data_IF_941662977506
#
_entry.id   IF_941662977506
#
_cell.length_a   1.000
_cell.length_b   1.000
_cell.length_c   1.000
_cell.angle_alpha   90.00
_cell.angle_beta   90.00
_cell.angle_gamma   90.00
#
_symmetry.space_group_name_H-M   'P 1'
#
loop_
_entity.id
_entity.type
_entity.pdbx_description
1 polymer ?
#
# COMPACT_ATOMS: atom_id res chain seq x y z
N UNK A 1 -1.87 -26.20 -29.65
CA UNK A 1 -2.93 -24.75 -29.58
C UNK A 1 -3.36 -23.88 -28.59
N UNK A 2 -2.76 -23.18 -28.18
CA UNK A 2 -3.55 -23.08 -26.18
C UNK A 2 -4.10 -21.46 -27.12
N UNK A 3 -5.19 -21.70 -27.06
CA UNK A 3 -6.30 -20.33 -27.16
C UNK A 3 -5.89 -19.23 -26.48
N UNK A 4 -5.74 -18.09 -26.93
CA UNK A 4 -5.67 -16.54 -26.47
C UNK A 4 -6.90 -16.54 -25.72
N UNK A 5 -6.38 -16.76 -23.71
CA UNK A 5 -7.51 -16.09 -23.12
C UNK A 5 -7.72 -15.04 -22.90
N UNK A 6 -9.27 -14.43 -23.42
CA UNK A 6 -9.21 -13.18 -23.49
C UNK A 6 -9.14 -12.66 -21.90
N UNK A 7 -8.59 -11.34 -21.74
CA UNK A 7 -8.53 -10.50 -20.68
C UNK A 7 -10.12 -9.95 -20.24
N UNK A 8 -10.44 -9.90 -19.04
CA UNK A 8 -11.71 -9.10 -18.84
C UNK A 8 -11.44 -8.14 -19.07
N UNK A 9 -10.37 -6.91 -19.02
CA UNK A 9 -10.07 -5.56 -19.49
C UNK A 9 -9.67 -5.84 -20.68
N UNK A 10 -9.90 -4.54 -21.63
CA UNK A 10 -8.68 -3.78 -22.92
C UNK A 10 -7.52 -3.78 -21.92
N UNK A 11 -6.29 -3.35 -22.73
CA UNK A 11 -4.75 -2.84 -22.47
C UNK A 11 -4.91 -1.81 -21.86
N UNK A 12 -5.76 -0.96 -22.96
CA UNK A 12 -6.12 0.63 -21.85
C UNK A 12 -7.13 0.48 -20.98
N UNK A 13 -7.80 0.26 -20.84
CA UNK A 13 -8.53 0.05 -19.38
C UNK A 13 -7.81 -0.65 -17.99
N UNK A 14 -6.53 -1.66 -18.63
CA UNK A 14 -6.06 -1.72 -17.34
C UNK A 14 -5.00 -0.91 -17.57
N UNK A 15 -4.69 -0.05 -18.41
CA UNK A 15 -3.84 1.50 -17.94
C UNK A 15 -4.09 2.31 -16.93
N UNK A 16 -5.42 2.67 -17.38
CA UNK A 16 -6.53 3.72 -16.92
C UNK A 16 -6.62 3.12 -15.29
N UNK A 17 -7.04 1.61 -15.14
CA UNK A 17 -6.98 1.80 -13.60
C UNK A 17 -5.80 0.74 -13.02
N UNK A 18 -5.03 0.78 -13.82
CA UNK A 18 -3.34 1.00 -12.63
C UNK A 18 -3.21 2.32 -12.46
N UNK A 19 -3.19 3.28 -13.28
CA UNK A 19 -3.15 4.73 -12.82
C UNK A 19 -3.94 5.08 -11.48
N UNK A 20 -5.01 4.80 -11.63
CA UNK A 20 -6.19 4.45 -10.39
C UNK A 20 -5.27 4.00 -9.26
N UNK A 21 -4.91 3.43 -9.29
CA UNK A 21 -4.69 2.54 -8.58
C UNK A 21 -3.10 2.89 -7.41
N UNK A 22 -2.14 3.57 -8.48
CA UNK A 22 -1.07 4.29 -8.31
C UNK A 22 -1.65 5.46 -7.31
N UNK A 23 -2.33 6.59 -8.12
CA UNK A 23 -2.80 7.51 -7.40
C UNK A 23 -3.65 7.60 -6.01
N UNK A 24 -4.08 5.93 -5.81
CA UNK A 24 -4.83 5.53 -4.38
C UNK A 24 -3.13 5.61 -3.58
N UNK A 25 -2.09 5.17 -3.80
CA UNK A 25 -1.23 4.38 -3.22
C UNK A 25 -0.42 6.22 -2.94
N UNK A 26 -0.29 6.82 -3.84
CA UNK A 26 0.38 8.56 -3.54
C UNK A 26 -0.33 9.16 -2.11
N UNK A 27 -1.70 8.82 -2.58
CA UNK A 27 -2.34 9.57 -0.96
C UNK A 27 -2.41 8.73 0.72
N UNK A 28 -1.67 7.45 0.14
CA UNK A 28 -1.50 6.87 1.84
C UNK A 28 -2.49 6.04 1.27
N UNK A 29 -3.50 5.82 0.94
CA UNK A 29 -4.56 4.56 0.87
C UNK A 29 -3.94 3.33 0.23
N UNK A 30 -3.22 2.39 1.02
CA UNK A 30 -3.01 1.11 0.92
C UNK A 30 -3.93 0.57 0.45
N UNK A 31 -3.51 -0.35 -0.81
CA UNK A 31 -4.56 -1.34 -1.22
C UNK A 31 -4.59 -2.83 -1.17
N UNK A 32 -5.01 -3.33 -0.46
CA UNK A 32 -4.93 -5.05 -0.38
C UNK A 32 -5.26 -6.05 -1.58
N UNK A 33 -4.67 -6.92 -1.84
CA UNK A 33 -4.94 -7.91 -3.26
C UNK A 33 -6.11 -8.47 -2.75
N UNK A 34 -7.15 -8.50 -1.86
CA UNK A 34 -9.02 -8.20 -1.74
C UNK A 34 -9.53 -7.09 -2.26
N UNK A 35 -9.20 -6.01 -2.17
CA UNK A 35 -9.74 -4.98 -2.70
C UNK A 35 -9.33 -4.34 -4.22
N UNK A 36 -8.14 -4.58 -4.42
CA UNK A 36 -8.21 -4.89 -6.25
C UNK A 36 -8.88 -5.65 -6.88
N UNK A 37 -9.14 -7.02 -6.13
CA UNK A 37 -10.13 -7.79 -6.99
C UNK A 37 -11.68 -7.40 -6.50
N UNK A 38 -11.82 -6.89 -5.56
CA UNK A 38 -13.12 -6.22 -5.34
C UNK A 38 -13.47 -4.46 -6.21
N UNK A 39 -12.40 -4.12 -6.19
CA UNK A 39 -12.26 -2.57 -7.08
C UNK A 39 -12.51 -3.28 -8.62
N UNK A 40 -11.90 -3.85 -9.20
CA UNK A 40 -12.24 -4.49 -10.21
C UNK A 40 -13.58 -5.42 -10.98
N UNK A 41 -13.85 -5.64 -9.78
CA UNK A 41 -15.59 -6.33 -10.03
C UNK A 41 -16.27 -5.29 -9.90
N UNK A 42 -16.42 -4.56 -9.42
CA UNK A 42 -17.16 -2.92 -9.21
C UNK A 42 -16.59 -1.85 -10.46
N UNK A 43 -15.46 -2.06 -11.40
CA UNK A 43 -14.96 -1.54 -12.55
C UNK A 43 -15.98 -2.11 -13.67
N UNK A 44 -15.85 -3.84 -13.87
CA UNK A 44 -16.69 -3.97 -14.48
C UNK A 44 -17.97 -3.79 -14.92
N UNK A 45 -18.44 -3.89 -13.41
CA UNK A 45 -20.05 -4.18 -13.35
C UNK A 45 -20.51 -2.72 -13.63
N UNK A 46 -19.65 -1.43 -13.04
CA UNK A 46 -20.29 -0.12 -13.75
C UNK A 46 -20.51 0.43 -15.22
N UNK A 47 -19.44 -0.10 -15.54
CA UNK A 47 -19.06 -0.22 -17.06
C UNK A 47 -19.76 -1.20 -17.90
N UNK A 48 -20.72 -1.74 -17.72
CA UNK A 48 -21.02 -3.05 -18.21
C UNK A 48 -19.97 -3.97 -18.94
N UNK A 49 -19.11 -3.96 -18.42
CA UNK A 49 -18.11 -5.04 -19.53
C UNK A 49 -18.13 -6.59 -18.97
N UNK A 50 -18.67 -7.27 -19.63
CA UNK A 50 -18.75 -8.45 -19.66
C UNK A 50 -18.11 -9.39 -19.29
N UNK A 51 -17.69 -10.37 -18.21
CA UNK A 51 -16.41 -11.17 -16.95
C UNK A 51 -17.70 -11.71 -16.57
N UNK A 52 -16.34 -13.10 -15.99
CA UNK A 52 -16.45 -14.30 -15.54
C UNK A 52 -16.22 -13.78 -13.87
N UNK A 53 -16.32 -13.00 -13.36
CA UNK A 53 -16.04 -12.37 -12.13
C UNK A 53 -17.28 -13.56 -11.27
N UNK A 54 -16.73 -13.35 -9.78
CA UNK A 54 -17.83 -13.77 -8.99
C UNK A 54 -18.87 -12.91 -8.47
N UNK A 55 -20.01 -12.91 -8.86
CA UNK A 55 -20.98 -11.90 -8.44
C UNK A 55 -21.47 -11.53 -6.87
N UNK A 56 -21.38 -13.44 -6.59
CA UNK A 56 -22.12 -13.84 -5.28
C UNK A 56 -21.07 -13.11 -3.87
N UNK A 57 -19.73 -13.08 -4.41
CA UNK A 57 -18.24 -12.82 -3.24
C UNK A 57 -18.25 -11.24 -4.07
N UNK A 58 -18.94 -10.35 -5.04
CA UNK A 58 -18.61 -9.47 -5.81
C UNK A 58 -16.82 -9.11 -5.90
N UNK A 59 -16.25 -10.26 -6.80
CA UNK A 59 -14.96 -10.03 -6.54
C UNK A 59 -14.16 -10.62 -7.64
N UNK A 60 -13.07 -10.25 -8.38
CA UNK A 60 -12.40 -11.07 -9.26
C UNK A 60 -12.01 -12.25 -8.84
N UNK A 61 -11.27 -13.03 -9.43
CA UNK A 61 -10.60 -14.56 -9.34
C UNK A 61 -9.16 -14.24 -9.21
N UNK A 62 -8.75 -15.00 -8.11
CA UNK A 62 -7.14 -15.18 -8.00
C UNK A 62 -6.40 -15.32 -9.06
N UNK A 63 -6.54 -16.12 -10.39
CA UNK A 63 -5.95 -16.59 -11.60
C UNK A 63 -5.98 -14.83 -12.25
N UNK A 64 -6.92 -14.57 -12.14
CA UNK A 64 -7.12 -12.93 -13.03
C UNK A 64 -6.47 -12.29 -12.33
N UNK A 65 -6.02 -11.72 -10.80
CA UNK A 65 -5.36 -11.21 -9.68
C UNK A 65 -3.94 -11.52 -10.47
N UNK A 66 -3.47 -12.44 -10.23
CA UNK A 66 -1.91 -13.04 -10.84
C UNK A 66 -1.52 -12.55 -11.98
N UNK A 67 -2.82 -12.88 -13.21
CA UNK A 67 -2.57 -12.35 -14.47
C UNK A 67 -2.51 -11.05 -14.64
N UNK A 68 -3.29 -10.08 -14.10
CA UNK A 68 -3.01 -8.48 -13.94
C UNK A 68 -1.71 -8.03 -13.43
N UNK A 69 -1.56 -8.74 -12.24
CA UNK A 69 0.04 -8.27 -11.46
C UNK A 69 1.53 -8.68 -12.78
N UNK A 70 1.24 -9.85 -13.35
CA UNK A 70 2.14 -10.44 -14.13
C UNK A 70 2.21 -9.42 -15.83
N UNK A 71 1.32 -8.78 -15.93
CA UNK A 71 1.05 -8.14 -16.89
C UNK A 71 1.61 -6.25 -16.60
N UNK A 72 1.07 -6.19 -15.31
CA UNK A 72 1.74 -5.33 -14.77
C UNK A 72 2.38 -4.56 -13.52
N UNK A 73 4.22 -4.97 -14.06
CA UNK A 73 4.93 -5.27 -12.82
C UNK A 73 5.52 -4.19 -11.90
N UNK A 74 4.73 -2.54 -12.23
CA UNK A 74 4.64 -1.65 -11.81
C UNK A 74 4.23 -1.41 -10.28
N UNK A 75 2.98 -2.96 -10.52
CA UNK A 75 2.03 -2.65 -9.27
C UNK A 75 3.17 -3.56 -8.50
N UNK A 76 3.61 -3.04 -7.59
CA UNK A 76 4.40 -3.73 -6.61
C UNK A 76 3.91 -4.48 -5.08
N UNK A 77 3.36 -5.51 -4.97
CA UNK A 77 2.85 -6.14 -3.78
C UNK A 77 4.46 -5.75 -2.47
N UNK A 78 3.55 -4.59 -1.55
CA UNK A 78 3.99 -4.39 -0.50
C UNK A 78 3.55 -5.36 0.86
N UNK A 79 4.50 -5.59 1.72
CA UNK A 79 3.40 -6.03 3.00
C UNK A 79 3.80 -4.72 3.59
N UNK A 80 2.34 -4.29 4.15
CA UNK A 80 2.50 -2.87 4.95
C UNK A 80 3.02 -3.22 6.26
N UNK A 81 4.15 -2.38 6.18
CA UNK A 81 4.88 -2.51 7.54
C UNK A 81 3.79 -2.31 8.77
N UNK A 82 4.30 -2.73 9.71
CA UNK A 82 3.08 -2.68 10.86
C UNK A 82 3.53 -1.24 11.67
N UNK A 83 2.53 -0.54 10.89
CA UNK A 83 2.61 0.90 11.83
C UNK A 83 1.36 0.63 12.75
N UNK A 84 1.45 0.96 14.57
CA UNK A 84 1.00 0.97 14.79
C UNK A 84 -0.34 1.60 15.52
N UNK A 85 -1.50 1.35 15.61
CA UNK A 85 -2.20 2.49 15.76
C UNK A 85 -2.19 4.00 16.17
N UNK A 86 -1.14 4.08 17.20
CA UNK A 86 -0.45 4.83 18.27
C UNK A 86 0.54 5.69 17.27
N UNK A 87 1.24 4.86 16.53
CA UNK A 87 1.68 5.92 15.18
C UNK A 87 0.70 6.52 14.30
N UNK A 88 0.11 6.11 13.65
CA UNK A 88 -0.39 6.44 12.49
C UNK A 88 -1.77 7.76 13.26
N UNK A 89 -1.99 7.62 14.53
CA UNK A 89 -2.56 9.02 15.61
C UNK A 89 -1.63 9.53 15.88
N UNK A 90 -0.29 9.64 16.12
CA UNK A 90 1.25 10.73 16.50
C UNK A 90 1.22 11.32 15.42
N UNK A 91 0.92 11.02 13.65
CA UNK A 91 1.05 11.66 12.77
C UNK A 91 -0.18 12.40 12.27
N UNK A 92 -0.10 13.60 12.99
CA UNK A 92 -0.80 14.73 13.13
C UNK A 92 0.38 16.29 12.94
N UNK A 93 -0.39 16.52 12.48
CA UNK A 93 0.30 18.12 12.47
C UNK A 93 0.88 18.84 13.43
N UNK A 94 -0.12 18.74 14.60
CA UNK A 94 -0.13 18.98 15.70
C UNK A 94 1.18 18.85 16.11
N UNK A 95 1.54 17.32 16.67
CA UNK A 95 2.25 16.48 16.81
C UNK A 95 3.42 16.76 16.46
N UNK A 96 3.43 16.71 14.63
CA UNK A 96 4.56 16.87 13.95
C UNK A 96 5.46 18.29 14.00
N UNK A 97 4.42 19.42 14.40
CA UNK A 97 4.99 20.71 14.39
C UNK A 97 5.85 20.87 16.06
N UNK A 98 5.02 20.54 16.61
CA UNK A 98 5.73 20.49 17.85
C UNK A 98 7.08 19.68 18.38
N UNK A 99 7.15 18.75 17.55
CA UNK A 99 8.60 18.25 17.36
C UNK A 99 9.70 18.78 16.82
N UNK A 100 9.17 19.34 15.41
CA UNK A 100 10.22 20.44 14.81
C UNK A 100 10.34 21.29 15.36
N UNK A 101 9.42 22.38 15.88
CA UNK A 101 9.98 23.49 16.90
C UNK A 101 10.66 22.82 18.46
N UNK A 102 10.18 21.75 18.84
CA UNK A 102 10.93 21.47 19.55
C UNK A 102 12.22 21.33 19.08
N UNK A 103 12.92 20.73 18.09
CA UNK A 103 14.29 19.97 17.83
C UNK A 103 14.95 21.39 17.04
N UNK A 104 14.07 22.46 15.95
CA UNK A 104 14.43 23.78 15.87
C UNK A 104 15.54 24.68 17.40
N UNK A 105 14.59 24.97 18.07
CA UNK A 105 15.05 25.13 19.82
C UNK A 105 16.22 24.42 19.96
N UNK A 106 16.46 23.44 20.07
CA UNK A 106 17.72 22.50 20.68
C UNK A 106 18.84 22.69 19.73
N UNK A 107 18.95 22.65 18.60
CA UNK A 107 19.63 22.98 17.28
C UNK A 107 20.10 24.49 17.61
N UNK A 108 19.53 25.49 17.42
CA UNK A 108 19.22 26.82 17.60
C UNK A 108 20.52 27.01 18.86
N UNK A 109 20.12 26.74 20.19
CA UNK A 109 20.21 26.51 21.76
C UNK A 109 21.79 25.83 21.77
N UNK A 110 22.06 24.54 20.95
CA UNK A 110 23.20 23.50 21.67
C UNK A 110 24.07 23.69 20.38
N UNK A 111 23.85 23.96 18.89
CA UNK A 111 24.55 24.01 17.66
C UNK A 111 25.27 22.52 17.28
N UNK A 112 24.81 21.35 17.39
CA UNK A 112 25.56 20.53 17.92
C UNK A 112 25.34 19.75 16.04
N UNK A 113 26.62 19.08 15.97
CA UNK A 113 26.49 18.35 14.58
C UNK A 113 26.08 17.49 14.15
N UNK A 114 25.40 17.09 12.85
CA UNK A 114 25.07 15.69 12.29
C UNK A 114 25.84 14.43 13.14
N UNK A 115 26.89 14.80 13.41
CA UNK A 115 27.83 13.74 13.77
C UNK A 115 27.49 13.30 15.47
N UNK A 116 26.57 14.19 16.06
CA UNK A 116 26.61 14.48 17.46
C UNK A 116 24.83 13.60 17.98
N UNK A 117 24.47 13.00 16.70
CA UNK A 117 23.23 13.01 16.61
C UNK A 117 22.97 11.29 16.59
N UNK A 118 22.52 10.98 17.84
CA UNK A 118 22.53 9.62 17.47
C UNK A 118 21.06 8.79 17.87
N UNK A 119 21.15 7.91 17.10
CA UNK A 119 19.59 7.72 17.35
C UNK A 119 19.43 6.51 19.03
N UNK A 120 18.48 6.59 19.62
CA UNK A 120 18.67 6.10 21.06
C UNK A 120 17.10 4.96 20.82
N UNK A 121 17.10 3.89 20.30
CA UNK A 121 16.34 2.86 20.33
C UNK A 121 16.26 2.13 21.42
N UNK A 122 14.82 0.97 21.89
CA UNK A 122 14.79 0.05 23.04
C UNK A 122 15.27 -1.51 21.49
N UNK A 123 16.45 -2.17 21.83
CA UNK A 123 15.91 -3.11 21.64
C UNK A 123 15.40 -4.16 22.29
N UNK A 124 14.11 -5.06 22.70
CA UNK A 124 13.51 -5.91 23.32
C UNK A 124 13.94 -7.09 23.27
N UNK A 125 14.96 -7.31 24.67
CA UNK A 125 15.80 -8.82 24.75
C UNK A 125 14.19 -9.56 25.16
N UNK A 126 13.94 -10.51 23.76
CA UNK A 126 12.75 -11.35 24.06
C UNK A 126 13.40 -12.61 25.16
N UNK A 127 13.45 -13.20 26.09
CA UNK A 127 13.29 -14.01 26.91
C UNK A 127 12.95 -15.25 26.17
N UNK A 128 11.77 -15.67 25.50
CA UNK A 128 11.39 -16.50 24.78
C UNK A 128 11.90 -16.78 23.87
N UNK A 129 11.98 -18.11 23.35
CA UNK A 129 12.65 -18.77 22.11
C UNK A 129 11.65 -18.57 20.91
N UNK A 130 11.43 -18.20 19.87
CA UNK A 130 10.41 -18.39 18.65
C UNK A 130 10.42 -19.58 18.26
N UNK A 131 9.36 -19.89 18.01
CA UNK A 131 8.88 -21.23 18.13
C UNK A 131 9.56 -21.46 15.98
N UNK A 132 10.07 -22.71 15.73
CA UNK A 132 10.60 -22.61 14.65
C UNK A 132 9.71 -22.91 13.53
#
# INVERSE_FOLDING_TARGET
MLGRYKTVFSEAQEKEFVQHLIHLEERLFGITLSDLRTLAFELAEKNNIPHVFNTEKRMAGKDWLYGFLKRHPRLVLRYPEKTSIARAKGFNSVAINAFFDLLDSLYSKYKFSPNDIYNADETGILTVANKP
#
